data_IF_808055465554
#
_entry.id   IF_808055465554
#
_cell.length_a   1.000
_cell.length_b   1.000
_cell.length_c   1.000
_cell.angle_alpha   90.00
_cell.angle_beta   90.00
_cell.angle_gamma   90.00
#
_symmetry.space_group_name_H-M   'P 1'
#
loop_
_entity.id
_entity.type
_entity.pdbx_description
1 polymer ?
#
# COMPACT_ATOMS: atom_id res chain seq x y z
N UNK A 1 -45.21 -5.59 9.71
CA UNK A 1 -44.96 -4.34 9.81
C UNK A 1 -44.12 -3.38 8.73
N UNK A 2 -44.08 -3.03 7.58
CA UNK A 2 -43.26 -2.56 6.88
C UNK A 2 -43.73 -1.17 6.54
N UNK A 3 -42.92 -0.31 6.61
CA UNK A 3 -42.20 1.09 6.56
C UNK A 3 -41.99 0.81 4.96
N UNK A 4 -43.34 1.99 4.69
CA UNK A 4 -42.93 2.07 3.08
C UNK A 4 -42.18 3.44 2.57
N UNK A 5 -42.11 3.42 1.41
CA UNK A 5 -41.37 4.56 0.49
C UNK A 5 -41.52 5.53 0.91
N UNK A 6 -40.62 6.40 1.03
CA UNK A 6 -40.53 8.24 0.76
C UNK A 6 -39.80 8.72 -0.82
N UNK A 7 -40.19 8.06 -1.70
CA UNK A 7 -39.90 9.10 -3.40
C UNK A 7 -40.15 9.75 -3.34
N UNK A 8 -39.69 11.06 -2.47
CA UNK A 8 -40.00 12.65 -2.91
C UNK A 8 -39.79 12.98 -4.18
N UNK A 9 -40.90 13.58 -5.03
CA UNK A 9 -41.30 13.60 -5.83
C UNK A 9 -40.84 14.84 -6.01
N UNK A 10 -39.62 15.55 -6.45
CA UNK A 10 -39.00 17.02 -6.50
C UNK A 10 -39.81 17.46 -8.09
N UNK A 11 -40.42 18.20 -8.01
CA UNK A 11 -41.57 19.10 -8.89
C UNK A 11 -40.43 20.07 -9.81
N UNK A 12 -40.29 19.51 -11.10
CA UNK A 12 -39.77 20.81 -12.03
C UNK A 12 -40.61 21.71 -12.03
N UNK A 13 -40.40 22.51 -10.92
CA UNK A 13 -40.49 24.06 -11.75
C UNK A 13 -40.53 25.00 -13.21
N UNK A 14 -41.44 25.87 -13.46
CA UNK A 14 -41.57 25.82 -14.83
C UNK A 14 -40.19 26.96 -14.91
N UNK A 15 -39.17 26.44 -15.58
CA UNK A 15 -38.24 27.16 -16.35
C UNK A 15 -38.59 28.48 -16.88
N UNK A 16 -39.04 29.63 -16.63
CA UNK A 16 -40.01 30.17 -17.06
C UNK A 16 -39.45 31.93 -16.64
N UNK A 17 -38.73 31.91 -16.68
CA UNK A 17 -37.79 33.39 -16.40
C UNK A 17 -38.09 33.84 -17.86
N UNK A 18 -39.03 34.21 -18.13
CA UNK A 18 -39.32 35.13 -19.35
C UNK A 18 -39.12 36.52 -19.04
N UNK A 19 -38.51 36.77 -18.30
CA UNK A 19 -37.98 38.04 -18.69
C UNK A 19 -37.29 39.29 -19.04
N UNK A 20 -36.38 38.31 -20.12
CA UNK A 20 -35.62 39.09 -21.21
C UNK A 20 -36.60 39.64 -22.49
N UNK A 21 -37.68 39.41 -22.81
CA UNK A 21 -38.38 39.80 -24.22
C UNK A 21 -39.00 41.22 -23.99
N UNK A 22 -39.02 41.95 -22.79
CA UNK A 22 -40.04 43.09 -22.21
C UNK A 22 -39.31 44.28 -22.50
N UNK A 23 -37.37 44.56 -22.11
CA UNK A 23 -36.74 44.73 -22.32
C UNK A 23 -36.09 45.53 -23.58
N UNK A 24 -36.12 44.19 -24.25
CA UNK A 24 -35.49 44.70 -25.87
C UNK A 24 -36.44 45.42 -26.76
N UNK A 25 -37.88 45.46 -26.63
CA UNK A 25 -38.75 45.84 -27.56
C UNK A 25 -39.00 47.55 -27.51
N UNK A 26 -38.19 48.56 -26.62
CA UNK A 26 -37.69 49.64 -26.11
C UNK A 26 -36.32 50.04 -25.91
N UNK A 27 -35.70 49.20 -25.76
CA UNK A 27 -34.07 49.66 -26.28
C UNK A 27 -33.75 48.68 -27.29
N UNK A 28 -33.64 49.53 -28.40
CA UNK A 28 -33.05 48.58 -29.71
C UNK A 28 -31.35 47.92 -29.54
N UNK A 29 -31.38 46.69 -29.95
CA UNK A 29 -29.64 46.19 -30.24
C UNK A 29 -28.74 46.69 -29.71
N UNK A 30 -28.74 47.79 -29.27
CA UNK A 30 -27.33 48.54 -28.35
C UNK A 30 -27.60 48.27 -26.88
N UNK A 31 -28.04 47.08 -26.56
CA UNK A 31 -27.81 46.39 -24.74
C UNK A 31 -26.03 46.17 -25.04
N UNK A 32 -25.41 46.73 -24.60
CA UNK A 32 -23.70 46.28 -24.78
C UNK A 32 -23.82 44.78 -24.03
N UNK A 33 -22.89 44.04 -24.86
CA UNK A 33 -22.52 42.11 -23.80
C UNK A 33 -21.94 43.27 -22.65
N UNK A 34 -22.50 43.26 -21.78
CA UNK A 34 -22.03 43.92 -20.41
C UNK A 34 -20.74 42.72 -20.06
N UNK A 35 -20.78 41.67 -20.49
CA UNK A 35 -19.49 40.86 -20.27
C UNK A 35 -18.18 40.57 -21.35
N UNK A 36 -18.70 41.60 -22.70
CA UNK A 36 -17.31 41.30 -23.55
C UNK A 36 -16.10 42.12 -23.07
N UNK A 37 -15.08 41.92 -23.71
CA UNK A 37 -13.42 42.07 -23.12
C UNK A 37 -13.80 43.95 -23.12
N UNK A 38 -14.27 44.43 -24.11
CA UNK A 38 -14.45 45.90 -24.60
C UNK A 38 -15.51 46.67 -23.23
N UNK A 39 -15.98 45.68 -22.79
CA UNK A 39 -16.53 46.53 -21.46
C UNK A 39 -16.18 46.40 -20.07
N UNK A 40 -15.10 45.88 -19.98
CA UNK A 40 -14.06 46.49 -18.88
C UNK A 40 -12.96 46.88 -19.22
N UNK A 41 -12.60 46.78 -20.90
CA UNK A 41 -11.52 48.29 -21.49
C UNK A 41 -12.00 49.73 -21.24
N UNK A 42 -13.55 49.80 -21.16
CA UNK A 42 -13.92 50.95 -20.93
C UNK A 42 -14.36 51.05 -19.02
N UNK A 43 -14.54 50.13 -18.67
CA UNK A 43 -14.49 50.24 -16.97
C UNK A 43 -13.01 50.98 -16.42
N UNK A 44 -12.03 50.49 -17.07
CA UNK A 44 -10.65 50.13 -16.48
C UNK A 44 -10.55 51.79 -16.75
N UNK A 45 -10.81 52.44 -17.73
CA UNK A 45 -10.60 53.56 -18.04
C UNK A 45 -11.20 54.78 -17.60
N UNK A 46 -12.77 54.39 -17.03
CA UNK A 46 -13.37 55.01 -15.97
C UNK A 46 -12.97 55.53 -14.18
N UNK A 47 -12.31 54.23 -13.73
CA UNK A 47 -11.64 54.31 -12.88
C UNK A 47 -10.33 53.46 -12.76
N UNK A 48 -8.89 54.31 -13.25
CA UNK A 48 -8.29 53.50 -12.64
C UNK A 48 -7.52 52.91 -11.61
N UNK A 49 -8.32 53.15 -10.50
CA UNK A 49 -8.03 52.39 -8.83
C UNK A 49 -8.73 51.47 -8.51
N UNK A 50 -9.61 51.10 -9.37
CA UNK A 50 -10.29 49.29 -9.31
C UNK A 50 -9.74 48.52 -9.84
N UNK A 51 -8.52 48.03 -9.68
CA UNK A 51 -7.67 47.11 -10.43
C UNK A 51 -8.40 45.69 -10.18
N UNK A 52 -9.28 45.63 -10.92
CA UNK A 52 -10.22 43.60 -10.87
C UNK A 52 -9.10 43.00 -10.63
N UNK A 53 -9.90 41.81 -9.20
CA UNK A 53 -9.39 40.67 -9.10
C UNK A 53 -9.81 39.77 -9.89
N UNK A 54 -10.58 39.48 -10.85
CA UNK A 54 -10.66 38.85 -12.15
C UNK A 54 -9.84 39.53 -13.31
N UNK A 55 -9.40 37.99 -13.95
CA UNK A 55 -8.03 38.75 -15.11
C UNK A 55 -9.64 38.47 -16.38
N UNK A 56 -9.75 39.50 -16.96
CA UNK A 56 -10.57 39.63 -18.04
C UNK A 56 -10.51 38.70 -19.02
N UNK A 57 -9.24 38.02 -19.47
CA UNK A 57 -9.09 37.18 -20.62
C UNK A 57 -9.54 35.94 -20.59
N UNK A 58 -9.45 35.42 -19.29
CA UNK A 58 -9.37 33.94 -18.29
C UNK A 58 -10.94 34.06 -17.57
N UNK A 59 -11.35 35.05 -17.47
CA UNK A 59 -12.45 35.29 -16.37
C UNK A 59 -12.35 34.50 -15.07
N UNK A 60 -11.28 33.85 -14.70
CA UNK A 60 -10.68 33.61 -13.44
C UNK A 60 -10.01 34.60 -12.40
N UNK A 61 -9.87 34.72 -11.25
CA UNK A 61 -9.05 35.43 -10.81
C UNK A 61 -7.49 35.24 -11.05
N UNK A 62 -7.35 36.61 -11.18
CA UNK A 62 -5.53 37.00 -11.26
C UNK A 62 -4.71 35.79 -10.42
N UNK A 63 -3.71 35.94 -11.22
CA UNK A 63 -2.46 34.44 -10.60
C UNK A 63 -2.37 35.09 -9.06
N UNK A 64 -1.78 36.32 -8.78
CA UNK A 64 -1.52 36.80 -7.89
C UNK A 64 -2.52 36.52 -6.58
N UNK A 65 -4.19 36.17 -6.73
CA UNK A 65 -5.19 35.66 -5.46
C UNK A 65 -5.78 34.63 -5.94
N UNK A 66 -4.95 33.75 -7.24
CA UNK A 66 -5.33 32.10 -7.15
C UNK A 66 -4.68 31.80 -5.68
N UNK A 67 -4.86 31.02 -5.04
CA UNK A 67 -4.25 30.20 -3.92
C UNK A 67 -3.73 28.58 -5.10
N UNK A 68 -2.31 29.22 -5.24
CA UNK A 68 -1.67 28.16 -5.96
C UNK A 68 -1.42 27.07 -5.30
N UNK A 69 -2.46 25.94 -6.14
CA UNK A 69 -1.96 24.85 -4.72
C UNK A 69 -0.94 24.02 -5.05
N UNK A 70 -0.10 23.82 -3.97
CA UNK A 70 1.32 23.61 -3.85
C UNK A 70 1.70 22.40 -5.46
N UNK A 71 2.76 22.62 -5.42
CA UNK A 71 3.13 21.73 -6.75
C UNK A 71 3.37 20.18 -6.21
N UNK A 72 2.56 19.73 -7.07
CA UNK A 72 2.05 17.80 -6.85
C UNK A 72 3.46 17.10 -6.77
N UNK A 73 4.78 17.37 -6.05
CA UNK A 73 5.72 16.68 -6.04
C UNK A 73 5.92 15.46 -5.50
N UNK A 74 4.28 14.79 -5.45
CA UNK A 74 4.55 13.42 -4.95
C UNK A 74 4.98 12.34 -5.46
N UNK A 75 6.13 12.01 -5.15
CA UNK A 75 6.35 10.94 -6.10
C UNK A 75 5.49 10.30 -6.93
N UNK A 76 6.14 9.87 -7.84
CA UNK A 76 4.55 8.39 -8.90
C UNK A 76 4.85 7.57 -8.01
N UNK A 77 3.92 6.51 -8.26
CA UNK A 77 3.73 5.24 -7.83
C UNK A 77 4.61 4.53 -8.09
N UNK A 78 4.81 4.27 -9.39
CA UNK A 78 6.20 3.76 -9.81
C UNK A 78 7.46 4.43 -8.84
N UNK A 79 8.09 5.48 -8.76
CA UNK A 79 9.00 5.84 -8.09
C UNK A 79 8.80 5.09 -6.37
N UNK A 80 7.67 5.29 -5.96
CA UNK A 80 7.75 5.13 -4.95
C UNK A 80 7.69 3.40 -4.55
N UNK A 81 7.26 2.45 -5.19
CA UNK A 81 7.39 1.35 -5.33
C UNK A 81 8.84 0.97 -5.71
N UNK A 82 9.50 1.41 -6.54
CA UNK A 82 10.87 1.26 -6.57
C UNK A 82 11.81 1.23 -5.28
N UNK A 83 11.84 2.49 -4.46
CA UNK A 83 12.08 2.10 -3.18
C UNK A 83 11.96 0.84 -2.27
N UNK A 84 11.24 0.31 -2.25
CA UNK A 84 10.52 -0.76 -1.61
C UNK A 84 11.59 -2.20 -1.80
N UNK A 85 12.76 -1.97 -1.24
CA UNK A 85 13.42 -3.50 -0.99
C UNK A 85 13.18 -4.33 -0.31
N UNK A 86 12.32 -4.63 -0.46
CA UNK A 86 11.54 -6.26 0.56
C UNK A 86 12.70 -7.10 0.39
N UNK A 87 13.24 -7.01 1.80
CA UNK A 87 14.27 -8.72 1.50
C UNK A 87 13.26 -9.90 1.65
N UNK A 88 13.12 -10.46 0.30
CA UNK A 88 12.12 -11.60 0.61
C UNK A 88 12.97 -12.76 0.82
N UNK A 89 14.24 -12.60 0.63
CA UNK A 89 15.28 -13.96 0.13
C UNK A 89 14.97 -14.94 1.17
N UNK A 90 14.93 -14.38 2.49
CA UNK A 90 15.04 -15.26 4.24
C UNK A 90 13.28 -15.95 3.59
N UNK A 91 12.61 -15.27 3.34
CA UNK A 91 11.08 -16.17 2.95
C UNK A 91 11.27 -16.99 1.91
N UNK A 92 11.44 -16.74 0.96
CA UNK A 92 11.92 -17.52 -0.05
C UNK A 92 13.18 -19.05 0.28
N UNK A 93 13.57 -18.73 0.76
CA UNK A 93 14.48 -19.70 1.30
C UNK A 93 13.62 -20.74 2.44
N UNK A 94 13.06 -20.18 3.21
CA UNK A 94 12.09 -20.55 3.96
C UNK A 94 10.61 -21.38 3.63
N UNK A 95 10.10 -20.88 2.59
CA UNK A 95 9.12 -21.43 2.01
C UNK A 95 9.43 -22.83 0.82
N UNK A 96 11.25 -22.43 0.20
CA UNK A 96 11.38 -23.55 -0.04
C UNK A 96 11.31 -24.61 0.46
N UNK A 97 11.93 -24.27 1.87
CA UNK A 97 12.53 -25.72 3.02
C UNK A 97 11.17 -26.28 3.48
N UNK A 98 10.08 -25.25 3.73
CA UNK A 98 8.90 -26.08 4.13
C UNK A 98 7.42 -26.91 2.83
N UNK A 99 7.77 -26.41 1.44
CA UNK A 99 7.13 -26.60 0.60
C UNK A 99 8.06 -28.05 -0.27
N UNK A 100 8.84 -28.28 0.48
CA UNK A 100 10.06 -29.59 0.15
C UNK A 100 8.71 -30.90 -0.28
N UNK A 101 8.86 -31.60 -1.15
CA UNK A 101 8.51 -32.72 -1.30
C UNK A 101 8.26 -33.62 0.21
N UNK A 102 7.66 -34.63 0.64
CA UNK A 102 7.25 -35.66 1.44
C UNK A 102 8.59 -36.18 1.23
N UNK A 103 8.92 -36.69 2.14
CA UNK A 103 10.40 -38.11 1.99
C UNK A 103 11.42 -37.64 1.62
N UNK A 104 11.83 -36.06 0.80
CA UNK A 104 12.89 -35.96 1.12
C UNK A 104 13.38 -35.95 2.30
N UNK A 105 15.03 -35.52 2.34
CA UNK A 105 15.68 -34.73 3.66
C UNK A 105 15.87 -33.33 3.49
N UNK A 106 15.71 -32.69 4.51
CA UNK A 106 16.05 -31.09 4.67
C UNK A 106 17.78 -31.35 4.85
N UNK A 107 18.72 -30.36 4.72
CA UNK A 107 19.99 -29.99 4.87
C UNK A 107 20.62 -30.69 6.27
N UNK A 108 20.06 -30.50 7.30
CA UNK A 108 19.86 -30.61 8.25
C UNK A 108 19.74 -31.96 8.44
N UNK A 109 18.88 -32.79 8.10
CA UNK A 109 18.51 -34.00 8.19
C UNK A 109 19.60 -35.07 7.22
N UNK A 110 20.49 -34.34 6.39
CA UNK A 110 21.74 -34.96 5.23
C UNK A 110 22.75 -34.78 6.73
N UNK A 111 22.63 -33.75 6.99
CA UNK A 111 24.20 -33.19 8.44
C UNK A 111 23.77 -34.38 9.40
N UNK A 112 22.92 -34.41 9.79
CA UNK A 112 22.75 -35.49 10.66
C UNK A 112 22.65 -36.69 10.88
N UNK A 113 22.14 -37.45 9.14
CA UNK A 113 22.80 -38.84 8.66
C UNK A 113 23.89 -39.06 8.85
N UNK A 114 24.42 -38.07 8.26
CA UNK A 114 26.32 -37.89 8.21
C UNK A 114 26.90 -37.99 9.18
N UNK A 115 26.85 -37.40 10.03
CA UNK A 115 27.17 -37.21 11.75
C UNK A 115 26.71 -38.46 12.43
N UNK A 116 25.41 -38.86 11.86
CA UNK A 116 25.40 -40.28 12.98
C UNK A 116 25.73 -41.84 12.16
N UNK A 117 25.92 -41.33 10.52
CA UNK A 117 26.71 -42.61 9.89
C UNK A 117 28.67 -42.41 10.66
N UNK A 118 29.20 -41.27 10.69
CA UNK A 118 30.23 -41.32 11.57
C UNK A 118 30.54 -41.95 12.84
N UNK A 119 29.76 -41.66 13.49
CA UNK A 119 29.51 -42.30 14.64
C UNK A 119 29.38 -44.02 14.93
N UNK A 120 28.38 -44.25 13.90
CA UNK A 120 28.23 -46.29 13.70
C UNK A 120 29.28 -46.45 13.37
N UNK A 121 30.29 -46.06 12.30
CA UNK A 121 31.52 -46.46 11.75
C UNK A 121 32.82 -46.08 13.07
N UNK A 122 32.66 -45.43 13.46
CA UNK A 122 33.46 -45.11 15.10
C UNK A 122 33.11 -46.44 16.15
N UNK A 123 31.92 -46.63 16.66
CA UNK A 123 31.21 -47.56 17.14
C UNK A 123 31.48 -48.89 16.68
N UNK A 124 31.75 -49.26 15.61
CA UNK A 124 32.02 -50.71 14.82
C UNK A 124 33.27 -51.05 14.96
N UNK A 125 34.50 -49.65 14.54
CA UNK A 125 35.88 -50.11 15.03
C UNK A 125 35.90 -50.33 16.61
N UNK A 126 35.47 -49.53 17.45
CA UNK A 126 35.64 -49.88 18.48
C UNK A 126 35.64 -51.36 19.41
N UNK A 127 34.36 -51.56 18.70
CA UNK A 127 33.52 -53.17 18.79
C UNK A 127 34.74 -54.23 18.05
N UNK A 128 35.16 -53.74 17.13
CA UNK A 128 36.24 -54.43 16.45
C UNK A 128 37.53 -54.60 17.39
N UNK A 129 38.11 -53.89 17.39
CA UNK A 129 39.35 -53.31 18.64
C UNK A 129 38.84 -54.52 19.62
N UNK A 130 37.93 -54.07 20.11
CA UNK A 130 37.49 -54.72 21.52
C UNK A 130 37.19 -56.21 21.48
N UNK A 131 36.54 -56.46 20.63
CA UNK A 131 36.47 -58.14 19.63
C UNK A 131 38.04 -58.51 20.11
N UNK A 132 39.01 -57.76 19.06
CA UNK A 132 40.16 -58.45 18.56
C UNK A 132 41.05 -58.63 19.73
N UNK A 133 40.94 -57.49 20.30
CA UNK A 133 41.81 -57.39 22.47
C UNK A 133 41.07 -58.79 23.15
N UNK A 134 39.88 -59.22 23.02
CA UNK A 134 39.18 -59.85 23.87
C UNK A 134 39.64 -61.41 23.51
N UNK A 135 39.77 -61.76 22.32
CA UNK A 135 39.97 -62.83 21.29
C UNK A 135 41.40 -62.98 21.95
N UNK A 136 42.23 -62.06 21.53
CA UNK A 136 43.70 -61.95 21.54
C UNK A 136 44.53 -62.31 23.18
N UNK A 137 43.63 -62.17 24.75
CA UNK A 137 43.33 -62.14 25.90
C UNK A 137 42.95 -63.42 26.09
N UNK A 138 42.42 -64.51 25.47
CA UNK A 138 41.35 -65.62 25.32
C UNK A 138 42.76 -66.78 24.71
N UNK A 139 43.28 -66.10 23.70
CA UNK A 139 44.34 -67.36 23.21
C UNK A 139 45.50 -66.75 24.04
N UNK A 140 46.32 -65.96 24.75
CA UNK A 140 46.83 -66.13 25.75
C UNK A 140 47.23 -66.89 26.32
N UNK A 141 45.43 -66.86 26.99
CA UNK A 141 45.01 -68.12 28.52
C UNK A 141 45.13 -69.32 28.29
N UNK A 142 44.83 -69.74 26.58
CA UNK A 142 44.78 -70.82 25.68
C UNK A 142 46.10 -71.40 25.65
N UNK A 143 47.18 -70.82 25.52
CA UNK A 143 48.59 -70.70 25.01
C UNK A 143 49.13 -71.20 26.00
N UNK A 144 48.71 -70.20 27.61
CA UNK A 144 48.93 -70.89 28.93
C UNK A 144 49.55 -71.72 29.41
N UNK A 145 47.84 -72.49 29.18
CA UNK A 145 47.02 -73.38 29.77
C UNK A 145 47.60 -75.02 28.91
N UNK A 146 48.57 -75.11 28.13
CA UNK A 146 48.96 -76.07 27.51
C UNK A 146 48.99 -76.43 26.19
N UNK A 147 48.38 -75.45 25.73
CA UNK A 147 48.12 -75.50 24.15
C UNK A 147 46.76 -75.30 23.74
N UNK A 148 46.81 -74.44 22.26
CA UNK A 148 45.88 -74.06 21.47
C UNK A 148 45.77 -75.35 20.71
N UNK A 149 44.78 -76.38 21.37
CA UNK A 149 44.51 -77.59 20.14
C UNK A 149 43.73 -76.45 18.88
N UNK A 150 43.73 -77.10 17.59
CA UNK A 150 43.45 -76.40 16.38
C UNK A 150 42.01 -76.29 16.51
N UNK A 151 40.84 -77.40 17.20
CA UNK A 151 39.47 -77.24 17.54
C UNK A 151 39.34 -76.98 18.42
N UNK A 152 40.21 -76.14 19.43
CA UNK A 152 39.81 -74.56 20.79
C UNK A 152 39.74 -73.66 19.85
N UNK A 153 41.13 -73.44 19.20
CA UNK A 153 41.11 -72.05 18.59
C UNK A 153 40.04 -71.84 17.19
N UNK A 154 39.51 -72.70 16.78
CA UNK A 154 38.61 -72.51 15.53
C UNK A 154 36.76 -71.94 16.44
N UNK A 155 36.18 -72.75 17.61
CA UNK A 155 35.49 -72.49 18.27
C UNK A 155 35.48 -70.80 19.00
N UNK A 156 36.90 -70.81 19.51
CA UNK A 156 36.85 -69.57 20.17
C UNK A 156 37.24 -68.57 18.83
N UNK A 157 37.51 -68.46 17.93
CA UNK A 157 37.53 -67.82 16.33
C UNK A 157 35.62 -67.59 15.54
N UNK A 158 35.41 -68.63 15.69
CA UNK A 158 33.64 -69.17 15.96
C UNK A 158 32.61 -68.24 16.73
N UNK A 159 33.27 -68.32 17.79
CA UNK A 159 32.24 -67.56 19.24
C UNK A 159 32.53 -65.89 18.79
N UNK A 160 33.76 -65.32 18.54
CA UNK A 160 34.37 -64.27 18.14
C UNK A 160 33.87 -63.73 17.25
N UNK A 161 33.71 -64.33 15.49
CA UNK A 161 32.95 -64.03 14.82
C UNK A 161 31.28 -63.78 14.79
N UNK A 162 30.78 -65.08 15.81
CA UNK A 162 29.54 -64.46 16.01
C UNK A 162 28.78 -63.44 17.03
N UNK A 163 29.99 -63.15 17.88
CA UNK A 163 29.64 -61.83 18.60
C UNK A 163 29.66 -61.03 18.16
N UNK A 164 30.89 -60.85 17.37
CA UNK A 164 31.05 -59.36 16.01
C UNK A 164 29.95 -59.40 14.99
N UNK A 165 29.58 -60.36 14.51
CA UNK A 165 27.93 -60.30 13.50
C UNK A 165 26.93 -60.11 14.56
N UNK A 166 26.88 -60.32 15.34
CA UNK A 166 25.48 -59.51 16.33
C UNK A 166 25.77 -58.52 16.77
N UNK A 167 26.88 -57.42 17.11
CA UNK A 167 27.25 -56.75 17.94
C UNK A 167 27.32 -55.53 16.30
N UNK A 168 27.50 -56.14 15.39
CA UNK A 168 27.32 -55.40 13.79
C UNK A 168 25.28 -55.33 13.68
N UNK A 169 25.29 -55.96 13.73
CA UNK A 169 23.47 -56.08 13.67
C UNK A 169 22.89 -55.23 14.76
N UNK A 170 23.00 -55.28 15.65
CA UNK A 170 22.43 -54.14 16.94
C UNK A 170 22.93 -53.05 16.49
N UNK A 171 24.36 -52.80 15.82
CA UNK A 171 24.78 -51.30 15.69
C UNK A 171 23.98 -51.06 14.88
N UNK A 172 23.55 -51.59 13.87
CA UNK A 172 22.82 -51.61 12.47
C UNK A 172 21.19 -51.35 12.86
N UNK A 173 20.61 -52.12 13.80
CA UNK A 173 19.49 -51.38 14.05
C UNK A 173 19.02 -50.16 14.81
N UNK A 174 19.95 -49.88 15.84
CA UNK A 174 20.05 -48.63 16.62
C UNK A 174 20.10 -47.56 15.44
N UNK A 175 21.47 -47.74 14.60
CA UNK A 175 21.68 -46.80 13.62
C UNK A 175 20.32 -46.93 12.90
N UNK A 176 19.25 -47.93 12.10
CA UNK A 176 18.29 -47.49 11.25
C UNK A 176 17.31 -47.05 12.42
N UNK A 177 17.23 -46.92 13.45
CA UNK A 177 16.11 -46.25 14.33
C UNK A 177 16.63 -44.38 14.48
N UNK A 178 18.12 -44.71 15.02
CA UNK A 178 18.43 -43.33 14.54
C UNK A 178 17.95 -42.51 13.20
N UNK A 179 18.36 -43.07 12.44
CA UNK A 179 18.19 -42.21 10.72
C UNK A 179 16.23 -42.39 10.87
N UNK A 180 15.56 -43.34 10.90
CA UNK A 180 14.18 -43.09 11.55
C UNK A 180 13.87 -42.00 11.96
N UNK A 181 14.74 -41.43 13.28
CA UNK A 181 13.94 -40.57 14.03
C UNK A 181 14.30 -39.01 14.05
N UNK A 182 15.58 -39.32 13.03
CA UNK A 182 16.38 -37.55 12.18
C UNK A 182 14.99 -37.49 11.23
N UNK A 183 14.71 -38.73 10.48
CA UNK A 183 13.38 -38.35 9.16
C UNK A 183 12.20 -37.74 10.06
N UNK A 184 11.74 -38.67 11.20
CA UNK A 184 10.86 -38.02 11.89
C UNK A 184 11.01 -36.57 12.10
N UNK A 185 11.67 -36.13 12.99
CA UNK A 185 12.27 -34.68 13.69
C UNK A 185 11.95 -33.98 12.26
N UNK A 186 13.01 -34.10 10.68
CA UNK A 186 12.72 -33.93 10.03
C UNK A 186 11.25 -33.01 9.84
N UNK A 187 10.59 -34.37 9.38
CA UNK A 187 8.94 -34.13 8.69
C UNK A 187 8.16 -33.34 9.73
N UNK A 188 8.41 -33.35 11.25
CA UNK A 188 7.66 -32.51 12.06
C UNK A 188 7.63 -31.03 12.49
N UNK A 189 8.90 -31.06 12.02
CA UNK A 189 9.70 -29.48 11.58
C UNK A 189 8.97 -28.97 10.44
N UNK A 190 9.39 -29.66 9.36
CA UNK A 190 8.24 -29.48 7.66
C UNK A 190 6.88 -29.12 8.13
N UNK A 191 6.76 -30.14 8.93
CA UNK A 191 4.98 -29.71 9.13
C UNK A 191 4.84 -28.30 10.23
N UNK A 192 5.37 -27.97 11.02
CA UNK A 192 5.72 -26.82 12.40
C UNK A 192 5.85 -25.43 11.02
N UNK A 193 7.27 -25.60 10.29
CA UNK A 193 7.28 -24.64 9.24
C UNK A 193 5.71 -24.22 8.33
N UNK A 194 5.21 -25.50 7.58
CA UNK A 194 4.22 -25.52 7.01
C UNK A 194 3.06 -24.56 7.67
N UNK A 195 2.75 -24.90 9.08
CA UNK A 195 1.88 -24.21 9.43
C UNK A 195 2.04 -22.69 10.66
N UNK A 196 3.38 -21.99 10.20
CA UNK A 196 3.83 -20.89 10.32
C UNK A 196 3.86 -19.85 8.84
N UNK A 197 3.90 -21.02 7.95
CA UNK A 197 4.24 -20.00 6.77
C UNK A 197 3.00 -18.72 6.22
N UNK A 198 1.96 -19.12 6.58
CA UNK A 198 0.89 -18.48 6.26
C UNK A 198 1.19 -17.01 7.07
N UNK A 199 1.59 -17.29 8.62
CA UNK A 199 1.38 -16.03 9.40
C UNK A 199 3.01 -15.12 8.41
N UNK A 200 3.88 -15.78 8.46
CA UNK A 200 5.06 -15.02 7.82
C UNK A 200 4.90 -14.30 6.61
N UNK A 201 4.16 -15.11 5.91
CA UNK A 201 3.45 -14.32 4.50
C UNK A 201 2.97 -12.81 4.85
N UNK A 202 1.68 -12.94 5.33
CA UNK A 202 0.62 -11.67 6.33
C UNK A 202 2.07 -10.90 7.01
N UNK A 203 2.86 -11.25 7.84
CA UNK A 203 3.03 -10.61 8.32
C UNK A 203 4.66 -9.47 7.47
N UNK A 204 5.11 -10.07 6.36
CA UNK A 204 6.54 -9.72 5.00
C UNK A 204 5.17 -8.82 4.19
N UNK A 205 3.85 -8.99 4.49
CA UNK A 205 3.15 -7.96 3.45
C UNK A 205 2.69 -6.68 4.17
N UNK A 206 2.73 -6.97 5.58
CA UNK A 206 2.22 -6.13 6.64
C UNK A 206 2.92 -4.19 6.03
N UNK A 207 3.68 -4.71 5.69
CA UNK A 207 4.20 -2.96 5.54
C UNK A 207 3.98 -2.45 3.99
N UNK A 208 3.73 -3.54 3.04
CA UNK A 208 3.41 -3.23 1.99
C UNK A 208 1.63 -2.45 2.19
N UNK A 209 0.98 -3.29 2.85
CA UNK A 209 -0.36 -3.02 3.22
C UNK A 209 -0.66 -1.66 4.03
N UNK A 210 0.01 -1.28 4.57
CA UNK A 210 0.38 -0.04 6.15
C UNK A 210 0.89 1.06 5.35
N UNK A 211 1.72 0.62 4.10
CA UNK A 211 2.05 1.66 3.01
C UNK A 211 0.84 2.12 2.49
N UNK A 212 0.16 1.00 1.77
CA UNK A 212 -0.99 1.47 0.78
C UNK A 212 -2.18 2.02 1.68
N UNK A 213 -2.42 1.37 2.92
CA UNK A 213 -3.47 3.00 3.69
C UNK A 213 -3.21 4.20 3.55
N UNK A 214 -1.89 4.25 4.38
CA UNK A 214 -0.85 5.80 4.51
C UNK A 214 -1.23 6.53 3.23
N UNK A 215 -1.43 5.84 1.87
CA UNK A 215 -1.15 7.00 1.00
C UNK A 215 -2.65 7.18 0.43
N UNK A 216 -3.57 6.10 0.49
CA UNK A 216 -5.39 5.95 0.53
C UNK A 216 -5.79 6.97 1.21
N UNK A 217 -4.92 7.72 2.44
CA UNK A 217 -5.23 8.84 3.46
C UNK A 217 -4.82 10.13 2.92
N UNK A 218 -2.96 10.09 2.57
CA UNK A 218 -2.83 11.11 1.54
C UNK A 218 -3.57 11.55 0.95
N UNK A 219 -4.17 10.86 -0.39
CA UNK A 219 -4.86 11.08 -1.36
C UNK A 219 -5.76 11.38 -1.30
N UNK A 220 -6.89 11.50 -0.05
CA UNK A 220 -7.86 11.97 0.69
C UNK A 220 -8.31 12.97 0.92
N UNK A 221 -6.31 13.91 1.79
CA UNK A 221 -6.11 15.04 2.23
C UNK A 221 -5.85 15.73 0.80
N UNK A 222 -5.22 15.48 0.29
CA UNK A 222 -4.93 16.20 -1.23
C UNK A 222 -6.14 16.68 -1.90
N UNK A 223 -7.62 16.00 -2.18
CA UNK A 223 -9.12 15.93 -2.92
C UNK A 223 -9.49 16.88 -1.39
N UNK A 224 -9.67 16.69 -0.38
CA UNK A 224 -9.93 17.89 0.43
C UNK A 224 -9.21 19.20 0.18
N UNK A 225 -8.13 19.21 0.50
CA UNK A 225 -7.14 20.72 0.13
C UNK A 225 -7.12 21.50 -1.16
N UNK A 226 -7.44 20.66 -2.53
CA UNK A 226 -8.07 21.26 -3.31
C UNK A 226 -9.30 21.83 -3.72
N UNK A 227 -10.25 21.16 -3.19
CA UNK A 227 -11.88 21.46 -2.75
C UNK A 227 -11.99 22.75 -2.04
N UNK A 228 -10.92 22.79 -0.61
CA UNK A 228 -11.33 24.24 0.30
C UNK A 228 -10.81 24.94 -0.20
N UNK A 229 -9.56 24.72 -1.30
CA UNK A 229 -8.55 25.84 -2.30
C UNK A 229 -9.83 26.58 -3.35
N UNK A 230 -10.60 25.48 -4.02
CA UNK A 230 -11.62 26.27 -4.94
C UNK A 230 -12.52 26.63 -3.98
N UNK A 231 -13.19 26.43 -3.51
CA UNK A 231 -14.38 27.25 -2.05
C UNK A 231 -14.07 28.51 -2.39
N UNK A 232 -12.72 28.66 -1.36
CA UNK A 232 -12.29 29.78 -1.60
C UNK A 232 -12.05 30.87 -2.47
N UNK A 233 -11.46 30.37 -3.66
CA UNK A 233 -11.43 30.96 -5.15
C UNK A 233 -13.12 31.27 -5.77
N UNK A 234 -13.54 30.77 -5.06
CA UNK A 234 -14.99 30.75 -5.59
C UNK A 234 -16.32 31.60 -4.75
N UNK A 235 -15.71 32.02 -3.40
CA UNK A 235 -16.08 32.91 -2.88
C UNK A 235 -15.82 34.00 -2.91
N UNK A 236 -14.21 34.20 -3.34
CA UNK A 236 -13.97 35.24 -3.56
C UNK A 236 -14.94 36.11 -4.84
N UNK A 237 -14.70 35.29 -5.55
CA UNK A 237 -15.41 35.49 -7.17
C UNK A 237 -16.65 35.90 -6.83
N UNK A 238 -17.46 35.41 -6.22
CA UNK A 238 -18.95 35.70 -6.02
C UNK A 238 -19.29 37.07 -4.97
N UNK A 239 -18.14 37.27 -4.00
CA UNK A 239 -18.16 38.47 -3.30
C UNK A 239 -17.32 39.72 -4.41
N UNK A 240 -16.71 39.41 -5.30
CA UNK A 240 -16.76 40.39 -6.19
C UNK A 240 -17.60 41.03 -7.05
N UNK A 241 -17.83 40.04 -7.52
CA UNK A 241 -19.29 39.72 -8.38
C UNK A 241 -20.47 40.75 -7.93
N UNK A 242 -20.93 40.53 -6.52
CA UNK A 242 -21.96 40.98 -5.70
C UNK A 242 -21.33 42.42 -4.89
N UNK A 243 -19.89 43.35 -5.38
CA UNK A 243 -19.68 44.40 -4.49
C UNK A 243 -19.96 44.94 -6.09
N UNK A 244 -19.66 44.73 -7.28
CA UNK A 244 -19.57 45.30 -8.33
C UNK A 244 -21.19 45.40 -8.83
N UNK A 245 -22.30 44.75 -8.97
CA UNK A 245 -23.16 44.11 -9.24
C UNK A 245 -24.00 46.15 -7.71
N UNK A 246 -23.24 45.58 -6.55
CA UNK A 246 -23.86 47.32 -5.44
C UNK A 246 -24.15 48.25 -6.18
N UNK A 247 -22.00 48.30 -6.68
CA UNK A 247 -21.54 49.77 -6.82
C UNK A 247 -22.48 49.99 -8.10
N UNK A 248 -23.13 49.21 -9.48
CA UNK A 248 -23.72 49.31 -10.80
C UNK A 248 -25.03 50.19 -10.01
N UNK A 249 -25.71 49.23 -9.08
CA UNK A 249 -26.45 49.81 -8.97
C UNK A 249 -26.85 51.20 -7.73
N UNK A 250 -25.85 51.81 -7.55
CA UNK A 250 -25.61 52.91 -6.70
C UNK A 250 -25.34 54.51 -8.01
N UNK A 251 -24.61 53.61 -8.50
CA UNK A 251 -24.30 54.89 -9.77
C UNK A 251 -25.89 55.10 -11.13
N UNK A 252 -26.17 53.31 -11.02
CA UNK A 252 -28.02 53.66 -11.96
C UNK A 252 -28.85 54.72 -11.06
N UNK A 253 -28.96 54.57 -10.09
CA UNK A 253 -29.43 55.47 -8.74
C UNK A 253 -29.29 57.15 -9.12
N UNK A 254 -27.77 57.37 -8.92
CA UNK A 254 -27.58 58.41 -9.13
C UNK A 254 -27.76 59.14 -10.75
N UNK A 255 -27.72 58.41 -11.49
CA UNK A 255 -27.96 58.68 -13.12
C UNK A 255 -29.87 59.03 -13.05
N UNK A 256 -30.27 58.24 -12.29
CA UNK A 256 -31.95 58.43 -11.85
C UNK A 256 -32.07 59.48 -11.47
N UNK A 257 -31.24 60.13 -10.60
CA UNK A 257 -31.59 60.49 -9.44
C UNK A 257 -31.25 62.29 -10.55
N UNK A 258 -30.22 62.30 -11.00
CA UNK A 258 -29.84 63.38 -12.30
C UNK A 258 -31.15 63.62 -12.65
N UNK A 259 -31.35 62.69 -13.50
CA UNK A 259 -32.55 62.96 -14.82
C UNK A 259 -33.99 63.37 -14.44
N UNK A 260 -33.65 62.55 -13.43
CA UNK A 260 -35.13 63.68 -12.10
C UNK A 260 -35.35 64.55 -11.55
N UNK A 261 -33.66 65.23 -11.66
CA UNK A 261 -33.43 66.59 -11.26
C UNK A 261 -33.46 67.29 -12.58
N UNK A 262 -33.11 67.27 -13.52
CA UNK A 262 -33.21 68.01 -14.74
C UNK A 262 -34.36 67.75 -15.47
N UNK A 263 -35.47 66.49 -15.20
CA UNK A 263 -36.70 66.83 -15.82
C UNK A 263 -37.98 67.77 -15.13
N UNK A 264 -37.19 67.79 -13.24
CA UNK A 264 -37.92 68.51 -12.42
C UNK A 264 -37.66 70.34 -12.66
N UNK A 265 -36.09 70.48 -13.36
CA UNK A 265 -35.68 71.96 -13.50
C UNK A 265 -36.37 72.48 -14.68
N UNK A 266 -36.76 71.32 -15.62
CA UNK A 266 -37.15 71.81 -17.50
C UNK A 266 -38.75 72.22 -16.72
N UNK A 267 -39.26 71.36 -15.55
CA UNK A 267 -40.94 71.75 -15.85
C UNK A 267 -40.89 73.04 -14.99
N UNK A 268 -40.54 73.05 -14.22
CA UNK A 268 -40.53 74.27 -13.43
C UNK A 268 -40.15 75.95 -14.42
N UNK A 269 -38.88 75.30 -15.36
CA UNK A 269 -38.72 76.57 -16.73
C UNK A 269 -39.81 76.49 -17.30
N UNK A 270 -40.92 75.82 -17.62
CA UNK A 270 -42.06 75.90 -18.52
C UNK A 270 -43.32 76.23 -17.71
N UNK A 271 -43.29 75.93 -16.63
CA UNK A 271 -44.14 76.45 -15.63
C UNK A 271 -44.63 78.29 -15.70
N UNK A 272 -42.78 78.75 -15.40
CA UNK A 272 -42.68 79.81 -15.33
C UNK A 272 -42.95 81.07 -16.89
N UNK A 273 -43.37 80.22 -17.64
CA UNK A 273 -43.62 80.71 -18.93
C UNK A 273 -44.94 81.29 -19.58
N UNK A 274 -45.84 80.91 -18.44
CA UNK A 274 -46.99 81.34 -18.46
C UNK A 274 -47.53 82.43 -17.92
#
# INVERSE_FOLDING_TARGET
MGLFDFIGDVAAGPSGLGGGKYIKKHLGDKSPDFFSSDAYATMNKLRPEFTSLVDPSTGKLSTQYQVETAPSNMPTLEEMLAGINLNTQGLEKFRGEALRDAGTDSLWAQIAKQQQAMEEQGVIDKAARAGATSTASAFSNLARRGGTSAGARERLAGQGALGLMRGRQDIAMEGAKARANIASTDESNRIGMLGQLPGMEVAALQPGLQKTNIWAQMAGQESAQKYDANKFNVGNLIGERDKKAEYDMGKYAEIMKAWGADRTAAAQENSGKK
#
